data_IF_487045746830
#
_entry.id   IF_487045746830
#
_cell.length_a   1.000
_cell.length_b   1.000
_cell.length_c   1.000
_cell.angle_alpha   90.00
_cell.angle_beta   90.00
_cell.angle_gamma   90.00
#
_symmetry.space_group_name_H-M   'P 1'
#
loop_
_entity.id
_entity.type
_entity.pdbx_description
1 polymer ?
#
# COMPACT_ATOMS: atom_id res chain seq x y z
N UNK A 1 -45.66 -16.22 3.33
CA UNK A 1 -44.53 -15.87 3.65
C UNK A 1 -44.35 -14.92 2.88
N UNK A 2 -43.64 -13.67 3.39
CA UNK A 2 -43.89 -12.44 2.54
C UNK A 2 -42.09 -12.77 1.87
N UNK A 3 -41.90 -12.06 0.60
CA UNK A 3 -40.79 -12.36 -0.47
C UNK A 3 -39.87 -11.22 -0.09
N UNK A 4 -40.36 -9.87 0.28
CA UNK A 4 -40.29 -8.58 0.96
C UNK A 4 -39.40 -8.86 2.26
N UNK A 5 -39.50 -9.68 2.74
CA UNK A 5 -38.26 -10.27 4.15
C UNK A 5 -37.03 -10.38 3.35
N UNK A 6 -37.56 -11.83 2.54
CA UNK A 6 -36.18 -12.01 1.58
C UNK A 6 -34.96 -11.36 0.68
N UNK A 7 -35.75 -10.17 0.19
CA UNK A 7 -35.61 -9.07 -0.57
C UNK A 7 -34.60 -7.82 0.59
N UNK A 8 -35.27 -7.58 1.57
CA UNK A 8 -34.61 -6.87 2.51
C UNK A 8 -33.25 -7.43 3.16
N UNK A 9 -33.46 -8.82 3.45
CA UNK A 9 -32.30 -9.20 3.73
C UNK A 9 -31.29 -9.45 3.10
N UNK A 10 -31.58 -10.14 1.46
CA UNK A 10 -30.81 -9.65 0.49
C UNK A 10 -29.43 -8.87 0.49
N UNK A 11 -30.74 -7.79 0.46
CA UNK A 11 -29.87 -5.90 0.66
C UNK A 11 -29.33 -5.60 1.63
N UNK A 12 -29.17 -5.99 2.55
CA UNK A 12 -28.56 -5.89 4.14
C UNK A 12 -27.05 -6.96 4.23
N UNK A 13 -26.96 -8.05 3.00
CA UNK A 13 -25.82 -8.75 2.81
C UNK A 13 -25.42 -8.40 2.39
N UNK A 14 -25.57 -7.77 1.14
CA UNK A 14 -25.00 -6.96 0.09
C UNK A 14 -24.43 -5.65 0.40
N UNK A 15 -25.07 -4.85 1.33
CA UNK A 15 -24.35 -3.64 2.01
C UNK A 15 -22.99 -4.07 2.74
N UNK A 16 -23.25 -5.32 3.44
CA UNK A 16 -22.44 -5.59 4.67
C UNK A 16 -21.04 -5.95 3.88
N UNK A 17 -21.29 -6.61 2.54
CA UNK A 17 -20.27 -7.10 1.74
C UNK A 17 -19.35 -5.85 1.14
N UNK A 18 -19.67 -4.70 1.07
CA UNK A 18 -18.77 -3.32 0.76
C UNK A 18 -18.25 -2.50 1.39
N UNK A 19 -16.47 -3.68 1.12
CA UNK A 19 -15.58 -2.77 2.08
C UNK A 19 -15.08 -1.36 1.40
N UNK A 20 -15.07 -0.48 2.18
CA UNK A 20 -14.58 0.48 1.66
C UNK A 20 -13.26 0.68 1.08
N UNK A 21 -12.65 0.79 -0.27
CA UNK A 21 -11.13 0.97 -0.46
C UNK A 21 -10.45 2.29 -0.27
N UNK A 22 -9.34 1.61 -0.18
CA UNK A 22 -8.40 3.07 -0.05
C UNK A 22 -7.93 3.53 -1.24
N UNK A 23 -7.92 4.69 -1.18
CA UNK A 23 -7.03 5.67 -1.96
C UNK A 23 -6.96 6.37 -1.81
N UNK A 24 -4.73 6.92 -2.34
CA UNK A 24 -4.23 7.91 -1.95
C UNK A 24 -3.26 8.48 -3.23
N UNK A 25 -3.21 9.95 -3.03
CA UNK A 25 -2.22 10.64 -4.04
C UNK A 25 -1.18 11.13 -3.41
N UNK A 26 -0.05 11.15 -3.75
CA UNK A 26 0.89 11.89 -3.39
C UNK A 26 2.68 11.36 -3.79
N UNK A 27 3.46 11.83 -3.45
CA UNK A 27 5.20 11.35 -3.31
C UNK A 27 5.30 10.45 -2.46
N UNK A 28 6.12 9.46 -3.56
CA UNK A 28 6.89 8.34 -3.21
C UNK A 28 8.50 8.67 -3.34
N UNK A 29 9.09 7.96 -2.19
CA UNK A 29 10.32 8.21 -1.51
C UNK A 29 11.26 6.44 -1.48
N UNK A 30 12.50 6.28 -1.14
CA UNK A 30 12.49 5.03 -1.19
C UNK A 30 13.20 4.85 -0.05
N UNK A 31 13.19 4.07 0.86
CA UNK A 31 14.87 3.98 1.85
C UNK A 31 16.12 4.17 1.67
N UNK A 32 16.61 4.83 2.49
CA UNK A 32 18.20 4.36 2.73
C UNK A 32 18.72 3.40 2.71
N UNK A 33 20.06 2.89 2.27
CA UNK A 33 20.30 1.66 2.14
C UNK A 33 20.63 1.16 3.64
N UNK A 34 21.08 2.48 4.50
CA UNK A 34 21.10 2.19 5.87
C UNK A 34 20.43 1.55 6.51
N UNK A 35 18.77 1.30 6.30
CA UNK A 35 18.41 0.55 7.03
C UNK A 35 18.16 -0.83 6.96
N UNK A 36 19.05 -1.18 6.04
CA UNK A 36 19.18 -2.89 5.49
C UNK A 36 20.06 -3.71 6.59
N UNK A 37 18.77 -4.74 7.10
CA UNK A 37 18.88 -5.97 7.97
C UNK A 37 18.53 -5.15 9.46
N UNK A 38 17.87 -3.71 9.87
CA UNK A 38 16.80 -3.21 11.03
C UNK A 38 16.05 -3.91 10.84
N UNK A 39 15.10 -4.19 12.17
CA UNK A 39 13.44 -4.27 12.80
C UNK A 39 12.86 -3.21 11.79
N UNK A 40 11.66 -3.62 11.09
CA UNK A 40 10.49 -2.68 10.67
C UNK A 40 9.55 -2.67 11.47
N UNK A 41 8.29 -2.09 11.99
CA UNK A 41 7.55 -1.99 12.82
C UNK A 41 6.77 -3.32 12.92
N UNK A 42 6.59 -4.04 12.13
CA UNK A 42 6.08 -5.41 12.25
C UNK A 42 6.97 -6.04 12.46
N UNK A 43 8.09 -5.89 13.12
CA UNK A 43 8.97 -7.26 13.52
C UNK A 43 9.91 -7.47 12.60
N UNK A 44 9.52 -7.47 10.97
CA UNK A 44 10.10 -8.07 9.81
C UNK A 44 11.25 -7.57 9.87
N UNK A 45 12.37 -7.92 9.13
CA UNK A 45 13.97 -7.35 8.64
C UNK A 45 13.72 -6.85 7.56
N UNK A 46 14.07 -5.22 7.79
CA UNK A 46 14.38 -4.93 6.25
C UNK A 46 14.99 -5.38 5.37
N UNK A 47 14.99 -5.74 4.31
CA UNK A 47 15.70 -5.79 3.08
C UNK A 47 15.27 -4.65 1.82
N UNK A 48 16.17 -4.07 1.22
CA UNK A 48 16.11 -3.87 -0.24
C UNK A 48 15.39 -4.47 -1.26
N UNK A 49 15.58 -6.08 -0.89
CA UNK A 49 15.55 -7.20 -1.90
C UNK A 49 13.84 -7.27 -1.93
N UNK A 50 13.21 -6.96 -1.08
CA UNK A 50 11.98 -7.21 -0.97
C UNK A 50 10.87 -6.26 -1.57
N UNK A 51 9.64 -6.70 -1.71
CA UNK A 51 8.56 -5.67 -2.10
C UNK A 51 7.68 -5.56 -0.90
N UNK A 52 8.02 -4.28 -0.04
CA UNK A 52 7.70 -4.13 1.12
C UNK A 52 7.20 -2.21 1.18
N UNK A 53 6.86 -1.45 2.13
CA UNK A 53 6.61 -0.03 2.41
C UNK A 53 6.27 -0.16 3.59
N UNK A 54 6.59 1.67 3.91
CA UNK A 54 6.32 2.60 4.84
C UNK A 54 5.10 3.09 4.98
N UNK A 55 4.46 3.26 5.57
CA UNK A 55 2.34 3.96 5.72
C UNK A 55 2.56 4.55 6.89
N UNK A 56 1.80 5.71 6.47
CA UNK A 56 1.85 6.63 7.94
C UNK A 56 0.48 5.47 9.00
N UNK A 57 -0.58 5.34 7.96
CA UNK A 57 -1.73 4.43 8.85
C UNK A 57 -1.90 3.22 8.16
N UNK A 58 -1.97 2.81 7.06
CA UNK A 58 -2.36 1.51 7.01
C UNK A 58 -1.80 0.45 7.80
N UNK A 59 -3.08 -0.61 7.66
CA UNK A 59 -2.70 -1.62 8.99
C UNK A 59 -0.95 -2.23 8.66
N UNK A 60 -0.68 -2.74 9.12
CA UNK A 60 0.45 -3.38 9.07
C UNK A 60 0.06 -4.91 8.02
N UNK A 61 1.07 -5.62 7.36
CA UNK A 61 0.39 -6.51 6.47
C UNK A 61 -0.27 -6.62 5.26
N UNK A 62 -1.12 -5.01 5.12
CA UNK A 62 -1.90 -4.72 3.99
C UNK A 62 -0.93 -4.62 2.84
N UNK A 63 -1.55 -5.28 1.16
CA UNK A 63 -1.17 -5.38 0.04
C UNK A 63 -1.37 -4.27 -0.41
N UNK A 64 -0.80 -3.47 -0.99
CA UNK A 64 -1.55 -2.03 -1.75
C UNK A 64 -0.73 -2.40 -2.79
N UNK A 65 -1.32 -1.92 -4.57
CA UNK A 65 -1.07 -1.15 -5.15
C UNK A 65 -0.52 -0.52 -5.68
N UNK A 66 0.63 -0.61 -5.80
CA UNK A 66 1.05 1.66 -6.23
C UNK A 66 2.09 1.83 -7.56
N UNK A 67 1.07 2.85 -8.04
CA UNK A 67 1.00 3.33 -9.48
C UNK A 67 2.01 4.47 -9.40
N UNK A 68 2.89 4.73 -10.60
CA UNK A 68 4.11 5.56 -10.88
C UNK A 68 3.71 6.31 -12.33
N UNK A 69 2.44 7.82 -11.69
CA UNK A 69 1.54 8.63 -12.21
C UNK A 69 2.45 9.15 -13.14
N UNK A 70 3.86 9.02 -13.56
CA UNK A 70 4.39 9.57 -14.27
C UNK A 70 4.73 8.66 -15.72
N UNK A 71 4.46 7.34 -15.25
CA UNK A 71 5.05 6.50 -16.68
C UNK A 71 3.72 4.92 -16.24
N UNK A 72 2.89 5.16 -15.33
CA UNK A 72 2.07 3.84 -15.67
C UNK A 72 2.36 2.91 -14.73
N UNK A 73 3.38 2.48 -14.36
CA UNK A 73 4.32 0.98 -13.49
C UNK A 73 3.36 1.07 -12.68
N UNK A 74 3.19 -0.01 -12.55
CA UNK A 74 2.46 -0.41 -11.22
C UNK A 74 3.29 -1.35 -10.05
N UNK A 75 3.73 -1.59 -8.91
CA UNK A 75 4.10 -2.64 -8.61
C UNK A 75 3.11 -2.87 -6.80
N UNK A 76 2.98 -4.10 -6.55
CA UNK A 76 2.00 -4.35 -5.26
C UNK A 76 3.28 -4.69 -4.23
N UNK A 77 3.00 -4.16 -3.28
CA UNK A 77 3.91 -4.21 -1.86
C UNK A 77 2.96 -4.58 -0.52
N UNK A 78 3.83 -4.79 0.07
CA UNK A 78 3.28 -5.16 1.56
C UNK A 78 3.69 -4.06 2.65
N UNK A 79 2.90 -3.68 2.99
CA UNK A 79 3.34 -2.46 4.28
C UNK A 79 3.75 -3.21 5.08
N UNK A 80 4.88 -2.78 6.14
CA UNK A 80 5.42 -3.83 7.11
C UNK A 80 6.08 -2.50 7.68
N UNK A 81 5.66 -1.74 7.56
CA UNK A 81 6.38 -0.43 8.46
C UNK A 81 5.73 0.67 8.71
N UNK A 82 6.17 1.79 9.65
CA UNK A 82 5.36 2.81 9.61
C UNK A 82 6.00 4.51 9.11
N UNK A 83 5.57 5.26 8.37
CA UNK A 83 6.29 5.81 8.09
C UNK A 83 5.65 7.29 9.04
N UNK A 84 7.08 8.33 9.19
CA UNK A 84 6.38 9.62 10.48
C UNK A 84 5.32 10.03 9.27
N UNK A 85 4.20 10.32 10.44
CA UNK A 85 2.85 11.16 10.08
C UNK A 85 3.41 12.63 9.56
N UNK A 86 4.61 13.74 9.63
CA UNK A 86 4.91 14.66 9.44
C UNK A 86 5.96 14.03 8.44
N UNK A 87 5.77 13.29 7.68
CA UNK A 87 6.85 13.30 6.55
C UNK A 87 6.20 13.67 4.83
N UNK A 88 6.36 14.36 4.01
CA UNK A 88 5.52 15.08 3.18
C UNK A 88 5.69 14.68 2.22
N UNK A 89 6.12 12.72 2.36
CA UNK A 89 5.75 12.17 1.52
C UNK A 89 4.47 10.88 1.82
N UNK A 90 3.84 9.74 1.22
CA UNK A 90 2.80 9.18 1.27
C UNK A 90 3.29 7.65 1.81
N UNK A 91 4.40 7.52 0.68
CA UNK A 91 4.75 6.19 1.44
C UNK A 91 6.36 5.67 0.91
N UNK A 92 6.81 5.12 1.47
CA UNK A 92 8.56 4.65 1.38
C UNK A 92 8.58 3.33 0.66
N UNK A 93 9.33 3.28 -0.18
CA UNK A 93 9.47 1.67 -0.82
C UNK A 93 10.63 1.34 -0.71
N UNK A 94 10.53 0.02 -0.73
CA UNK A 94 12.14 -0.64 -0.82
C UNK A 94 12.76 -0.36 -2.31
N UNK A 95 14.13 -0.59 -2.73
CA UNK A 95 14.92 -0.25 -3.38
C UNK A 95 14.18 -0.94 -4.90
N UNK A 96 13.82 -2.54 -4.70
CA UNK A 96 13.20 -3.20 -5.34
C UNK A 96 11.84 -2.80 -6.03
N UNK A 97 10.71 -2.17 -5.40
CA UNK A 97 9.97 -1.49 -5.39
C UNK A 97 10.12 -0.23 -6.51
N UNK A 98 11.00 0.53 -5.95
CA UNK A 98 11.56 2.00 -6.48
C UNK A 98 11.93 1.42 -7.71
N UNK A 99 12.84 0.54 -8.30
CA UNK A 99 13.38 0.13 -9.49
C UNK A 99 12.39 -0.61 -10.43
N UNK A 100 11.23 -1.46 -10.09
CA UNK A 100 9.95 -1.79 -10.66
C UNK A 100 9.16 -0.49 -11.15
N UNK A 101 9.21 0.46 -10.19
CA UNK A 101 8.29 1.39 -11.21
C UNK A 101 9.22 2.79 -11.29
N UNK A 102 10.70 2.53 -11.88
CA UNK A 102 11.26 3.18 -12.67
C UNK A 102 11.46 4.70 -12.16
N UNK A 103 11.85 4.79 -10.79
CA UNK A 103 11.90 6.19 -10.27
C UNK A 103 12.82 6.36 -9.25
N UNK A 104 14.32 5.38 -9.36
CA UNK A 104 15.44 5.39 -8.66
C UNK A 104 16.23 6.27 -9.39
N UNK A 105 16.50 6.90 -10.40
CA UNK A 105 16.94 8.21 -10.77
C UNK A 105 16.97 9.17 -10.62
N UNK A 106 15.50 9.33 -10.14
CA UNK A 106 14.55 10.81 -9.62
C UNK A 106 14.66 10.79 -8.57
N UNK A 107 14.65 9.67 -7.32
CA UNK A 107 14.64 9.80 -5.79
C UNK A 107 13.16 9.73 -5.33
N UNK A 108 12.25 10.30 -6.00
CA UNK A 108 10.97 10.05 -5.85
C UNK A 108 10.01 10.50 -6.97
N UNK A 109 9.04 10.39 -6.65
CA UNK A 109 7.73 10.38 -8.34
C UNK A 109 6.67 10.40 -7.38
N UNK A 110 5.56 10.77 -8.01
CA UNK A 110 4.24 10.87 -7.77
C UNK A 110 3.49 9.81 -7.99
N UNK A 111 3.07 9.29 -7.35
CA UNK A 111 2.19 7.98 -6.84
C UNK A 111 0.55 8.01 -6.53
N UNK A 112 0.14 7.16 -6.87
CA UNK A 112 -1.26 6.43 -6.78
C UNK A 112 -1.08 5.10 -5.88
N UNK A 113 -1.76 5.14 -4.56
CA UNK A 113 -1.37 3.80 -3.78
C UNK A 113 -2.95 3.58 -3.76
N UNK A 114 -3.32 2.29 -3.61
CA UNK A 114 -4.83 2.13 -3.96
C UNK A 114 -5.03 0.48 -3.23
N UNK A 115 -5.94 0.07 -2.20
CA UNK A 115 -5.81 -1.66 -1.91
C UNK A 115 -5.81 -2.64 -2.44
N UNK A 116 -5.21 -3.63 -2.96
CA UNK A 116 -5.84 -4.53 -3.61
C UNK A 116 -7.17 -5.41 -3.31
N UNK A 117 -7.43 -6.49 -3.86
CA UNK A 117 -7.98 -7.57 -3.75
C UNK A 117 -7.27 -9.17 -2.99
N UNK A 118 -5.86 -8.60 -3.26
CA UNK A 118 -5.76 -10.33 -2.61
C UNK A 118 -5.36 -10.36 -1.16
N UNK A 119 -5.87 -11.13 -1.05
CA UNK A 119 -6.26 -11.67 0.10
C UNK A 119 -5.40 -12.98 0.44
N UNK A 120 -4.57 -13.09 1.54
CA UNK A 120 -3.88 -14.18 1.53
C UNK A 120 -4.70 -15.58 1.91
#
# INVERSE_FOLDING_TARGET
>A
MNNLLIYIFSIFFLCFQYEASFYETGKACYYSSKFNGRKTSSGEIFSQGNLTAAHKTLKLGTFVKVTNLSNDSTVIVKVNDRLNKNSGHVIDLTLKAANQLNFVRMGSTKVKVESTTITN
#
